data_IF_206311709573
#
_entry.id   IF_206311709573
#
_cell.length_a   1.000
_cell.length_b   1.000
_cell.length_c   1.000
_cell.angle_alpha   90.00
_cell.angle_beta   90.00
_cell.angle_gamma   90.00
#
_symmetry.space_group_name_H-M   'P 1'
#
loop_
_entity.id
_entity.type
_entity.pdbx_description
1 polymer ?
#
# COMPACT_ATOMS: atom_id res chain seq x y z
N UNK A 1 -30.90 -30.46 -3.59
CA UNK A 1 -30.85 -30.85 -2.48
C UNK A 1 -29.94 -30.20 -2.39
N UNK A 2 -29.99 -28.93 -1.61
CA UNK A 2 -28.69 -28.13 -1.00
C UNK A 2 -28.34 -28.83 0.39
N UNK A 3 -27.71 -29.79 0.80
CA UNK A 3 -27.20 -29.72 2.23
C UNK A 3 -26.87 -28.86 2.76
N UNK A 4 -27.33 -28.29 3.63
CA UNK A 4 -26.73 -27.07 4.70
C UNK A 4 -25.89 -27.92 5.60
N UNK A 5 -24.45 -27.29 5.06
CA UNK A 5 -23.00 -27.78 5.88
C UNK A 5 -22.72 -27.28 6.75
N UNK A 6 -22.44 -27.37 8.06
CA UNK A 6 -22.02 -27.00 9.05
C UNK A 6 -20.84 -25.93 8.83
N UNK A 7 -21.57 -24.59 10.09
CA UNK A 7 -20.41 -23.67 9.07
C UNK A 7 -18.75 -23.81 9.83
N UNK A 8 -18.53 -24.08 11.02
CA UNK A 8 -17.09 -24.59 11.91
C UNK A 8 -16.43 -25.31 10.59
N UNK A 9 -17.33 -26.45 9.92
CA UNK A 9 -16.42 -26.98 8.94
C UNK A 9 -16.06 -26.38 7.58
N UNK A 10 -17.06 -25.16 7.53
CA UNK A 10 -16.60 -24.36 6.50
C UNK A 10 -15.18 -23.54 6.74
N UNK A 11 -15.50 -22.77 8.06
CA UNK A 11 -14.55 -22.01 8.64
C UNK A 11 -12.79 -23.09 8.56
N UNK A 12 -12.92 -24.26 8.97
CA UNK A 12 -11.58 -25.39 9.47
C UNK A 12 -10.93 -25.35 7.92
N UNK A 13 -12.50 -25.44 6.84
CA UNK A 13 -11.51 -25.72 5.21
C UNK A 13 -10.89 -24.21 4.50
N UNK A 14 -11.53 -23.39 5.40
CA UNK A 14 -11.09 -21.90 4.95
C UNK A 14 -9.47 -21.72 5.64
N UNK A 15 -9.64 -21.72 6.89
CA UNK A 15 -8.10 -21.98 7.27
C UNK A 15 -7.20 -22.71 6.84
N UNK A 16 -7.12 -24.03 6.65
CA UNK A 16 -6.72 -25.32 6.07
C UNK A 16 -5.80 -24.46 4.70
N UNK A 17 -6.87 -24.00 3.78
CA UNK A 17 -6.39 -22.94 2.50
C UNK A 17 -5.34 -22.09 2.54
N UNK A 18 -6.29 -21.14 3.95
CA UNK A 18 -4.54 -19.88 4.47
C UNK A 18 -3.76 -20.18 5.04
N UNK A 19 -3.41 -21.40 5.30
CA UNK A 19 -2.06 -21.84 5.73
C UNK A 19 -1.11 -22.40 4.69
N UNK A 20 -1.87 -22.92 3.64
CA UNK A 20 -1.08 -23.28 2.49
C UNK A 20 -1.46 -24.73 2.06
N UNK A 21 -2.06 -25.43 2.94
CA UNK A 21 -2.68 -26.81 2.51
C UNK A 21 -3.46 -27.26 1.29
N UNK A 22 -2.64 -28.01 0.23
CA UNK A 22 -3.67 -28.29 -0.85
C UNK A 22 -4.81 -28.88 -0.90
N UNK A 23 -5.50 -28.67 -1.48
CA UNK A 23 -6.68 -28.74 -1.70
C UNK A 23 -7.39 -30.66 -1.64
N UNK A 24 -6.49 -31.13 -2.13
CA UNK A 24 -6.88 -32.58 -1.77
C UNK A 24 -6.35 -33.21 -0.53
N UNK A 25 -5.51 -33.00 0.38
CA UNK A 25 -4.84 -32.84 1.55
C UNK A 25 -5.92 -32.30 2.49
N UNK A 26 -6.39 -30.91 1.78
CA UNK A 26 -7.48 -30.47 3.23
C UNK A 26 -8.98 -31.59 2.90
N UNK A 27 -9.29 -31.49 1.42
CA UNK A 27 -9.86 -32.71 1.23
C UNK A 27 -10.00 -33.98 3.04
N UNK A 28 -9.15 -34.62 2.88
CA UNK A 28 -8.68 -35.85 3.50
C UNK A 28 -9.08 -35.19 4.95
N UNK A 29 -8.17 -34.41 5.61
CA UNK A 29 -8.48 -33.63 6.87
C UNK A 29 -9.87 -32.91 7.17
N UNK A 30 -10.50 -32.39 6.11
CA UNK A 30 -11.96 -32.06 6.66
C UNK A 30 -12.83 -33.32 6.36
N UNK A 31 -13.07 -34.03 5.22
CA UNK A 31 -13.73 -34.84 4.67
C UNK A 31 -14.99 -34.63 3.92
N UNK A 32 -14.20 -32.93 3.30
CA UNK A 32 -15.04 -32.03 2.44
C UNK A 32 -14.37 -32.36 1.33
N UNK A 33 -15.54 -32.79 -0.36
CA UNK A 33 -14.94 -33.00 -1.71
C UNK A 33 -13.76 -31.72 -1.99
N UNK A 34 -12.92 -32.11 -2.76
CA UNK A 34 -12.07 -31.18 -3.25
C UNK A 34 -12.62 -30.02 -4.23
N UNK A 35 -13.43 -30.72 -4.43
CA UNK A 35 -14.75 -29.02 -5.46
C UNK A 35 -15.63 -28.09 -4.56
N UNK A 36 -15.83 -28.94 -3.10
CA UNK A 36 -16.67 -28.26 -2.40
C UNK A 36 -15.75 -27.04 -2.27
N UNK A 37 -14.49 -27.31 -1.34
CA UNK A 37 -13.36 -26.28 -0.61
C UNK A 37 -12.98 -25.24 -1.60
N UNK A 38 -12.65 -26.24 -3.31
CA UNK A 38 -12.60 -25.18 -4.16
C UNK A 38 -13.91 -23.96 -4.32
N UNK A 39 -14.87 -24.38 -4.24
CA UNK A 39 -16.18 -23.54 -4.35
C UNK A 39 -16.32 -22.61 -3.31
N UNK A 40 -16.18 -22.59 -2.40
CA UNK A 40 -15.74 -22.08 -0.79
C UNK A 40 -14.57 -20.86 -1.17
N UNK A 41 -13.73 -21.26 -1.71
CA UNK A 41 -12.44 -20.74 -1.64
C UNK A 41 -12.89 -19.53 -3.04
N UNK A 42 -13.67 -19.77 -3.93
CA UNK A 42 -14.07 -19.27 -5.03
C UNK A 42 -15.30 -17.95 -4.09
N UNK A 43 -16.19 -18.68 -3.40
CA UNK A 43 -17.29 -17.47 -3.21
C UNK A 43 -16.94 -16.78 -2.33
N UNK A 44 -15.47 -17.22 -0.90
CA UNK A 44 -14.76 -16.03 -0.51
C UNK A 44 -14.05 -15.32 -0.84
N UNK A 45 -13.09 -15.35 -2.15
CA UNK A 45 -12.90 -14.54 -2.94
C UNK A 45 -13.87 -13.72 -3.68
N UNK A 46 -14.80 -13.93 -4.03
CA UNK A 46 -15.83 -12.88 -4.43
C UNK A 46 -16.45 -12.03 -3.55
N UNK A 47 -16.70 -12.62 -2.31
CA UNK A 47 -16.92 -11.92 -1.12
C UNK A 47 -16.36 -10.95 -0.46
N UNK A 48 -15.14 -10.82 -0.62
CA UNK A 48 -13.73 -10.05 -0.40
C UNK A 48 -12.93 -10.76 1.01
N UNK A 49 -13.28 -11.79 1.45
CA UNK A 49 -12.37 -11.89 2.57
C UNK A 49 -11.23 -12.95 2.03
N UNK A 50 -10.03 -12.22 2.94
CA UNK A 50 -8.78 -12.57 2.18
C UNK A 50 -8.16 -13.62 2.35
N UNK A 51 -7.71 -14.02 1.52
CA UNK A 51 -7.10 -15.11 1.41
C UNK A 51 -5.69 -14.88 1.62
N UNK A 52 -4.85 -15.77 2.32
CA UNK A 52 -3.69 -15.63 2.72
C UNK A 52 -2.08 -15.10 1.93
N UNK A 53 -2.15 -13.91 1.72
CA UNK A 53 -1.46 -13.13 1.35
C UNK A 53 -0.36 -12.60 2.51
N UNK A 54 -0.13 -13.23 3.71
CA UNK A 54 1.27 -12.64 4.16
C UNK A 54 2.48 -12.78 3.72
N UNK A 55 2.90 -13.13 2.70
CA UNK A 55 4.25 -13.13 2.24
C UNK A 55 4.25 -11.77 1.39
N UNK A 56 2.87 -11.65 0.33
CA UNK A 56 2.69 -10.13 -0.46
C UNK A 56 2.48 -8.93 -0.08
N UNK A 57 1.92 -8.79 1.30
CA UNK A 57 1.96 -7.88 1.92
C UNK A 57 2.50 -8.07 3.21
N UNK A 58 3.70 -6.88 3.18
CA UNK A 58 4.06 -6.96 4.82
C UNK A 58 3.77 -6.59 5.97
N UNK A 59 3.90 -6.74 6.78
CA UNK A 59 2.71 -5.99 7.87
C UNK A 59 3.20 -4.84 8.04
N UNK A 60 2.37 -4.42 9.18
CA UNK A 60 2.25 -2.30 8.92
C UNK A 60 3.39 -2.38 10.21
N UNK A 61 4.36 -1.69 9.64
CA UNK A 61 5.36 -1.27 10.51
C UNK A 61 4.98 -0.42 11.69
N UNK A 62 3.70 0.35 11.56
CA UNK A 62 3.13 1.18 12.78
C UNK A 62 2.26 0.00 13.32
N UNK A 63 1.02 -1.10 12.87
CA UNK A 63 0.08 -1.64 13.80
C UNK A 63 0.59 -3.02 14.42
N UNK A 64 1.36 -3.56 13.23
CA UNK A 64 2.19 -4.98 13.49
C UNK A 64 3.84 -4.74 13.79
N UNK A 65 4.65 -3.56 13.76
CA UNK A 65 5.42 -3.42 14.49
C UNK A 65 6.66 -4.02 13.78
N UNK A 66 6.26 -4.54 12.06
CA UNK A 66 7.66 -4.65 11.06
C UNK A 66 8.73 -3.34 10.86
N UNK A 67 9.23 -3.80 10.46
CA UNK A 67 10.61 -3.21 10.50
C UNK A 67 10.09 -1.80 8.91
N UNK A 68 10.22 -0.91 8.88
CA UNK A 68 10.25 0.28 7.94
C UNK A 68 11.25 0.76 7.78
N UNK A 69 12.35 0.81 6.66
CA UNK A 69 13.60 1.26 5.79
C UNK A 69 13.29 3.05 6.57
N UNK A 70 13.44 3.11 7.48
CA UNK A 70 13.45 5.10 7.72
C UNK A 70 14.08 5.98 6.68
N UNK A 71 15.08 5.94 6.05
CA UNK A 71 15.59 6.72 5.06
C UNK A 71 14.72 6.91 3.82
N UNK A 72 14.36 5.37 3.94
CA UNK A 72 13.70 5.02 2.00
C UNK A 72 11.91 5.73 2.43
N UNK A 73 11.70 5.66 3.44
CA UNK A 73 10.31 6.52 3.78
C UNK A 73 10.18 7.86 3.90
N UNK A 74 11.58 8.31 4.55
CA UNK A 74 11.50 10.27 4.72
C UNK A 74 11.64 10.58 3.12
N UNK A 75 12.39 9.50 2.21
CA UNK A 75 12.18 10.53 0.67
C UNK A 75 11.46 9.71 0.18
N UNK A 76 10.14 8.74 0.30
CA UNK A 76 9.27 8.81 -0.57
C UNK A 76 7.84 9.84 0.04
N UNK A 77 8.06 10.24 1.67
CA UNK A 77 7.32 11.30 2.17
C UNK A 77 7.42 12.40 1.64
N UNK A 78 8.54 12.78 1.63
CA UNK A 78 8.87 14.37 0.77
C UNK A 78 8.24 14.23 -0.78
N UNK A 79 8.51 12.81 -1.33
CA UNK A 79 7.75 12.83 -2.77
C UNK A 79 5.95 12.58 -2.67
N UNK A 80 5.81 12.32 -1.87
CA UNK A 80 4.49 12.27 -1.75
C UNK A 80 3.66 13.59 -1.12
N UNK A 81 4.44 14.39 -0.44
CA UNK A 81 4.00 15.97 -0.20
C UNK A 81 4.27 16.89 -0.98
N UNK A 82 4.96 16.45 -1.72
CA UNK A 82 5.12 17.52 -3.43
C UNK A 82 4.69 16.80 -4.40
N UNK A 83 4.83 15.93 -5.41
CA UNK A 83 3.61 15.71 -6.41
C UNK A 83 3.27 13.98 -6.28
N UNK A 84 3.33 13.71 -5.39
CA UNK A 84 2.45 12.31 -5.20
C UNK A 84 0.88 12.38 -4.43
N UNK A 85 0.48 11.24 -4.51
CA UNK A 85 -0.99 11.15 -3.86
C UNK A 85 -1.34 9.94 -3.26
N UNK A 86 -2.50 9.89 -2.94
CA UNK A 86 -2.85 8.73 -2.74
C UNK A 86 -4.41 8.22 -3.05
N UNK A 87 -5.20 7.16 -4.11
CA UNK A 87 -6.06 6.90 -4.24
C UNK A 87 -6.59 5.63 -3.90
N UNK A 88 -7.93 5.80 -3.19
CA UNK A 88 -8.33 4.36 -2.97
C UNK A 88 -9.36 3.87 -4.30
N UNK A 89 -8.42 2.46 -4.23
CA UNK A 89 -8.95 1.32 -5.71
C UNK A 89 -10.04 0.29 -5.11
N UNK A 90 -10.41 -0.67 -5.60
CA UNK A 90 -11.10 -1.68 -5.77
C UNK A 90 -10.08 -2.16 -4.65
N UNK A 91 -11.27 -3.31 -3.82
CA UNK A 91 -11.43 -4.03 -2.96
C UNK A 91 -10.76 -3.44 -1.61
N UNK A 92 -10.46 -1.93 -1.14
CA UNK A 92 -9.81 -1.75 -0.30
C UNK A 92 -8.59 -1.21 -0.26
N UNK A 93 -8.09 -1.29 -1.55
CA UNK A 93 -6.45 -1.25 -1.72
C UNK A 93 -6.19 0.10 -2.02
N UNK A 94 -5.12 1.20 -1.36
CA UNK A 94 -4.66 2.42 -1.75
C UNK A 94 -3.64 1.82 -2.94
N UNK A 95 -3.22 3.17 -3.79
CA UNK A 95 -2.51 3.60 -4.60
C UNK A 95 -1.48 4.37 -4.77
N UNK A 96 -0.48 4.33 -4.55
CA UNK A 96 0.39 5.61 -4.05
C UNK A 96 0.75 5.96 -5.20
N UNK A 97 0.71 7.07 -5.74
CA UNK A 97 1.29 7.76 -7.07
C UNK A 97 2.22 8.70 -7.51
N UNK A 98 2.94 8.87 -7.72
CA UNK A 98 4.28 10.03 -7.73
C UNK A 98 4.49 10.33 -9.08
N UNK A 99 4.34 11.25 -9.43
CA UNK A 99 4.10 11.93 -10.76
C UNK A 99 6.33 12.62 -10.76
N UNK A 100 6.67 12.45 -11.65
CA UNK A 100 7.73 12.95 -12.23
C UNK A 100 8.40 13.44 -13.77
N UNK A 101 9.43 14.33 -13.89
CA UNK A 101 9.24 14.70 -15.32
C UNK A 101 9.66 13.41 -15.59
N UNK A 102 9.47 13.42 -17.84
CA UNK A 102 10.08 12.46 -18.10
C UNK A 102 11.57 12.21 -18.29
N UNK A 103 12.29 13.54 -18.23
CA UNK A 103 13.53 13.96 -18.52
C UNK A 103 14.33 13.84 -17.15
N UNK A 104 13.75 14.03 -16.09
CA UNK A 104 14.25 12.98 -14.48
C UNK A 104 14.64 11.79 -14.10
N UNK A 105 15.15 10.67 -15.35
CA UNK A 105 15.22 9.60 -15.49
C UNK A 105 15.86 8.93 -14.09
N UNK A 106 16.95 9.53 -13.62
CA UNK A 106 17.23 9.13 -12.48
C UNK A 106 16.67 9.57 -10.99
N UNK A 107 16.18 10.78 -11.26
CA UNK A 107 15.60 10.83 -9.89
C UNK A 107 13.91 9.68 -10.05
N UNK A 108 13.35 9.67 -11.09
CA UNK A 108 12.53 8.37 -11.31
C UNK A 108 13.20 6.92 -10.75
N UNK A 109 14.05 7.08 -10.83
CA UNK A 109 15.10 5.82 -10.68
C UNK A 109 15.11 5.32 -8.77
N UNK A 110 15.53 6.45 -8.15
CA UNK A 110 15.56 6.67 -7.08
C UNK A 110 14.22 6.60 -5.90
N UNK A 111 12.81 7.11 -6.77
CA UNK A 111 11.98 7.05 -5.86
C UNK A 111 11.31 5.90 -6.21
N UNK A 112 11.07 4.77 -7.27
CA UNK A 112 11.54 3.87 -7.58
C UNK A 112 12.06 2.52 -6.15
N UNK A 113 13.01 3.04 -6.23
CA UNK A 113 14.19 2.36 -4.82
C UNK A 113 13.44 2.27 -3.84
N UNK A 114 13.22 3.86 -3.50
CA UNK A 114 12.43 4.59 -2.24
C UNK A 114 11.10 3.42 -2.05
N UNK A 115 10.43 3.33 -3.34
CA UNK A 115 9.16 2.68 -2.94
C UNK A 115 9.40 0.95 -3.39
N UNK A 116 10.34 0.31 -3.05
CA UNK A 116 10.57 -1.34 -3.01
C UNK A 116 10.89 -1.25 -1.86
N UNK A 117 11.69 -0.43 -1.13
CA UNK A 117 12.46 -0.30 0.11
C UNK A 117 11.41 -0.21 1.48
N UNK A 118 10.47 0.93 1.32
CA UNK A 118 9.16 0.80 2.15
C UNK A 118 8.20 -0.40 1.68
N UNK A 119 8.11 -0.70 0.19
CA UNK A 119 6.88 -2.25 0.34
C UNK A 119 7.62 -3.32 -0.35
N UNK A 120 8.32 -3.92 0.45
CA UNK A 120 9.57 -5.23 -0.05
C UNK A 120 8.01 -6.40 -1.14
N UNK A 121 8.91 -6.66 -2.01
CA UNK A 121 8.08 -7.66 -2.45
C UNK A 121 6.52 -6.77 -3.35
N UNK A 122 6.06 -5.65 -3.09
CA UNK A 122 5.30 -4.91 -4.25
C UNK A 122 5.51 -4.91 -5.46
N UNK A 123 4.31 -4.85 -6.37
CA UNK A 123 4.38 -4.88 -7.80
C UNK A 123 4.43 -3.09 -7.78
N UNK A 124 5.45 -2.43 -8.59
CA UNK A 124 5.64 -1.51 -9.07
C UNK A 124 5.20 -1.32 -10.36
N UNK A 125 4.58 -0.17 -10.68
CA UNK A 125 4.02 -0.03 -12.20
C UNK A 125 4.14 0.86 -12.30
N UNK A 126 4.77 1.83 -13.80
CA UNK A 126 5.40 3.11 -14.16
C UNK A 126 4.46 2.68 -15.53
N UNK A 127 4.44 4.35 -15.43
CA UNK A 127 3.08 4.64 -17.22
C UNK A 127 3.46 6.13 -17.26
N UNK A 128 4.05 6.06 -18.64
CA UNK A 128 4.08 7.36 -18.79
C UNK A 128 3.01 7.96 -19.90
N UNK A 129 3.32 9.12 -19.64
CA UNK A 129 2.17 10.21 -19.51
C UNK A 129 3.28 11.50 -20.78
N UNK A 130 3.21 12.10 -21.66
CA UNK A 130 3.17 12.97 -22.34
C UNK A 130 3.86 14.32 -21.29
N UNK A 131 4.90 14.49 -21.48
CA UNK A 131 6.16 15.15 -20.31
C UNK A 131 6.28 14.53 -18.92
N UNK A 132 5.66 13.04 -18.57
CA UNK A 132 5.63 12.76 -17.03
C UNK A 132 5.70 10.93 -17.33
N UNK A 133 6.46 10.40 -16.27
CA UNK A 133 6.55 9.76 -15.98
C UNK A 133 6.27 9.16 -14.45
N UNK A 134 4.88 8.66 -14.44
CA UNK A 134 4.10 8.42 -12.90
C UNK A 134 4.61 6.86 -12.37
N UNK A 135 4.96 6.83 -11.22
CA UNK A 135 5.25 5.83 -10.20
C UNK A 135 3.78 5.30 -9.70
N UNK A 136 3.58 4.33 -9.87
CA UNK A 136 2.46 3.64 -8.96
C UNK A 136 2.99 2.61 -8.10
N UNK A 137 2.73 2.44 -6.86
CA UNK A 137 2.71 1.23 -6.31
C UNK A 137 1.71 1.06 -5.45
N UNK A 138 0.94 0.05 -5.14
CA UNK A 138 -0.58 -0.48 -4.30
C UNK A 138 0.08 -1.13 -2.98
N UNK A 139 -0.86 -0.46 -2.05
CA UNK A 139 -0.76 -1.40 -0.71
C UNK A 139 -2.31 -0.71 0.26
N UNK A 140 -2.65 -1.66 1.04
CA UNK A 140 -3.59 -1.15 2.06
C UNK A 140 -3.47 -0.37 3.32
N UNK A 141 -1.88 -0.48 3.37
CA UNK A 141 -1.39 -0.11 4.42
C UNK A 141 -0.87 1.92 4.30
N UNK A 142 -0.77 2.22 3.40
CA UNK A 142 -0.50 3.51 3.14
C UNK A 142 -1.32 4.28 3.50
N UNK A 143 -2.47 4.27 3.78
CA UNK A 143 -3.07 5.66 5.27
C UNK A 143 -2.97 5.01 6.17
N UNK A 144 -2.39 3.92 6.82
CA UNK A 144 -1.38 3.95 8.08
C UNK A 144 -0.13 4.77 7.82
N UNK A 145 1.03 4.68 6.95
CA UNK A 145 1.85 4.97 6.80
C UNK A 145 1.81 7.00 6.96
N UNK A 146 0.92 7.32 5.56
CA UNK A 146 0.75 8.64 5.18
C UNK A 146 -0.43 9.42 6.16
N UNK A 147 -0.83 8.96 6.82
CA UNK A 147 -1.58 9.66 8.10
C UNK A 147 -0.94 10.87 8.47
N UNK A 148 -1.52 11.61 7.91
CA UNK A 148 -1.19 13.11 8.52
C UNK A 148 -2.18 13.46 9.44
N UNK A 149 -1.82 14.26 10.73
CA UNK A 149 -2.09 14.48 11.89
C UNK A 149 -2.92 15.36 11.17
N UNK A 150 -4.44 15.28 11.94
CA UNK A 150 -5.55 16.77 11.80
C UNK A 150 -5.69 17.27 13.31
N UNK A 151 -5.49 18.33 13.33
CA UNK A 151 -5.79 19.28 14.93
C UNK A 151 -7.38 18.72 15.46
N UNK A 152 -8.07 18.10 14.41
CA UNK A 152 -9.37 18.11 14.79
C UNK A 152 -9.53 16.10 14.81
N UNK A 153 -9.65 15.87 15.53
CA UNK A 153 -10.10 14.31 16.18
C UNK A 153 -11.37 14.33 14.97
N UNK A 154 -12.21 14.64 14.60
CA UNK A 154 -13.43 15.02 13.91
C UNK A 154 -13.54 14.83 12.18
N UNK A 155 -12.50 15.33 12.14
CA UNK A 155 -12.44 14.87 10.17
C UNK A 155 -11.56 13.61 10.03
N UNK A 156 -12.11 12.96 9.69
CA UNK A 156 -11.46 11.73 8.76
C UNK A 156 -10.53 12.35 7.99
N UNK A 157 -9.32 12.39 7.62
CA UNK A 157 -8.21 12.83 7.08
C UNK A 157 -9.02 12.92 5.28
N UNK A 158 -9.38 13.80 5.12
CA UNK A 158 -10.19 14.24 3.64
C UNK A 158 -8.92 14.75 2.52
N UNK A 159 -8.14 13.80 2.39
CA UNK A 159 -7.63 14.04 0.85
C UNK A 159 -8.59 14.13 -0.68
N UNK A 160 -10.03 14.09 0.24
CA UNK A 160 -11.14 14.63 -0.68
C UNK A 160 -11.90 15.65 -0.23
N UNK A 161 -11.04 16.94 1.01
CA UNK A 161 -11.53 18.30 1.26
C UNK A 161 -12.10 18.65 0.14
N UNK A 162 -13.10 19.97 0.25
CA UNK A 162 -13.17 21.39 -0.78
C UNK A 162 -11.84 22.35 -0.34
N UNK A 163 -11.27 22.83 -1.47
CA UNK A 163 -10.23 23.70 -1.50
C UNK A 163 -9.33 23.54 -1.87
N UNK A 164 -7.92 24.24 -2.33
CA UNK A 164 -6.97 24.06 -2.98
C UNK A 164 -5.61 22.82 -2.34
N UNK A 165 -5.19 22.38 -2.89
CA UNK A 165 -4.56 21.34 -2.03
C UNK A 165 -3.33 22.08 -1.45
N UNK A 166 -3.00 23.15 -1.72
CA UNK A 166 -1.64 23.50 -0.98
C UNK A 166 -2.16 24.78 -0.07
N UNK A 167 -3.56 24.88 0.25
CA UNK A 167 -3.70 25.51 1.56
C UNK A 167 -4.19 24.95 2.55
N UNK A 168 -3.87 23.54 2.82
CA UNK A 168 -4.38 22.78 3.57
C UNK A 168 -3.10 22.31 4.53
N UNK A 169 -3.28 22.83 6.06
CA UNK A 169 -2.23 22.15 7.09
C UNK A 169 -1.70 20.29 6.46
N UNK A 170 -0.94 20.93 6.49
CA UNK A 170 0.47 19.58 6.11
C UNK A 170 1.02 19.05 7.66
N UNK A 171 -0.06 18.79 8.47
CA UNK A 171 0.38 17.73 9.67
C UNK A 171 1.02 16.64 9.83
N UNK A 172 2.38 16.93 10.04
CA UNK A 172 3.31 15.47 10.28
C UNK A 172 2.31 15.00 11.43
N UNK A 173 2.51 13.47 11.47
CA UNK A 173 2.65 12.92 13.06
C UNK A 173 3.69 12.65 13.83
N UNK A 174 3.89 12.90 15.10
CA UNK A 174 4.90 13.14 15.63
C UNK A 174 6.10 12.20 15.15
N UNK A 175 5.70 10.55 15.02
CA UNK A 175 6.98 10.13 14.67
C UNK A 175 6.94 9.79 13.02
N UNK A 176 6.52 10.91 12.43
CA UNK A 176 7.10 10.90 11.41
C UNK A 176 7.95 12.05 11.10
N UNK A 177 7.45 13.19 11.74
CA UNK A 177 8.39 14.68 12.06
C UNK A 177 9.93 14.07 12.92
N UNK A 178 9.62 12.93 13.29
CA UNK A 178 10.68 12.37 14.43
C UNK A 178 12.30 11.44 13.20
N UNK A 179 11.11 10.50 12.35
CA UNK A 179 12.06 10.29 11.45
C UNK A 179 12.54 11.18 9.96
N UNK A 180 11.89 11.80 9.62
CA UNK A 180 11.85 13.45 8.86
C UNK A 180 13.37 14.06 9.61
N UNK A 181 13.03 14.44 10.73
CA UNK A 181 14.17 14.99 11.28
C UNK A 181 15.72 14.28 11.91
N UNK A 182 15.73 13.01 11.63
CA UNK A 182 16.84 12.38 12.09
C UNK A 182 17.26 11.71 10.25
N UNK A 183 16.33 11.80 9.21
CA UNK A 183 17.18 11.95 7.61
C UNK A 183 16.48 12.94 6.83
N UNK A 184 17.15 14.13 7.01
CA UNK A 184 16.25 15.89 6.59
C UNK A 184 17.27 15.52 5.51
N UNK A 185 18.39 14.73 4.76
CA UNK A 185 18.72 14.91 3.33
C UNK A 185 18.20 14.11 2.27
N UNK A 186 17.27 12.97 2.79
CA UNK A 186 16.48 12.12 2.31
C UNK A 186 15.28 12.78 1.86
N UNK A 187 14.42 13.76 2.60
CA UNK A 187 13.29 14.58 2.44
C UNK A 187 13.71 15.43 1.67
N UNK A 188 14.87 16.35 1.72
CA UNK A 188 14.94 17.74 0.92
C UNK A 188 15.23 17.05 -0.32
N UNK A 189 16.18 16.42 -0.79
CA UNK A 189 16.48 16.25 -2.52
C UNK A 189 15.16 15.56 -3.14
N UNK A 190 14.43 15.35 -2.89
CA UNK A 190 12.74 16.03 -3.20
C UNK A 190 12.32 17.55 -3.73
N UNK A 191 12.46 18.12 -2.98
CA UNK A 191 12.85 19.48 -3.37
C UNK A 191 13.73 20.57 -4.08
N UNK A 192 14.93 19.63 -4.03
CA UNK A 192 16.18 20.20 -5.26
C UNK A 192 16.15 20.25 -6.54
N UNK A 193 14.98 20.77 -7.63
CA UNK A 193 14.97 20.66 -8.96
C UNK A 193 16.43 21.10 -9.24
N UNK A 194 17.06 20.77 -10.48
CA UNK A 194 18.13 21.61 -10.50
C UNK A 194 17.56 22.62 -11.75
N UNK A 195 17.24 23.83 -11.14
CA UNK A 195 16.89 25.19 -11.85
C UNK A 195 17.96 25.23 -13.16
N UNK A 196 17.52 24.92 -14.62
CA UNK A 196 18.06 25.28 -15.67
C UNK A 196 18.26 23.84 -16.30
N UNK A 197 17.94 24.21 -17.47
CA UNK A 197 17.95 24.65 -18.36
C UNK A 197 16.88 25.51 -19.78
N UNK A 198 16.61 26.87 -19.39
CA UNK A 198 16.51 27.65 -21.22
C UNK A 198 17.48 28.00 -21.86
N UNK A 199 17.47 27.89 -23.21
CA UNK A 199 16.94 28.92 -24.15
C UNK A 199 15.44 28.70 -24.50
#
# INVERSE_FOLDING_TARGET
MGQVRDDATMAGALHLSDIGLRDADNALVTGVAVKTIRRWRRLYQRRGQPRGQRHLAPPCPRCDGAELDEPAYAHLLGWYLGDGYLIEARRQVFTLSVFNDATYTTLAAEVMASMRAVKPGGRLDTRARPGATVMVIGWKIWPCLFRLSAPDSSVRHRQHGPGRKHTRPIGLEPWQRDIVERHPSASCMASSFPTGVAP
#
